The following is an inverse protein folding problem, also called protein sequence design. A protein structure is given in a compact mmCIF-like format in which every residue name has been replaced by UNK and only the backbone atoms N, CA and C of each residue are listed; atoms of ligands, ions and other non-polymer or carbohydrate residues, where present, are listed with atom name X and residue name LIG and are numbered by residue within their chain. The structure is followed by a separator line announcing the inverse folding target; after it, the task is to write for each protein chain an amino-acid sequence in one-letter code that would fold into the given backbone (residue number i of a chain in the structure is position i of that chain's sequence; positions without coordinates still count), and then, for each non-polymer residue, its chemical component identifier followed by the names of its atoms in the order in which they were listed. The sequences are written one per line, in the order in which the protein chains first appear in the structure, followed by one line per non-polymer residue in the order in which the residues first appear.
data_IF_378114945249
#
_entry.id   IF_378114945249
#
_cell.length_a   1.000
_cell.length_b   1.000
_cell.length_c   1.000
_cell.angle_alpha   90.00
_cell.angle_beta   90.00
_cell.angle_gamma   90.00
#
_symmetry.space_group_name_H-M   'P 1'
#
loop_
_entity.id
_entity.type
_entity.pdbx_description
1 polymer ?
#
# COMPACT_ATOMS: atom_id res chain seq x y z
N UNK A 1 -37.06 16.03 -56.89
CA UNK A 1 -37.40 16.74 -56.13
C UNK A 1 -35.86 16.70 -54.77
N UNK A 2 -35.00 17.39 -54.93
CA UNK A 2 -34.20 17.24 -53.38
C UNK A 2 -34.17 18.04 -52.20
N UNK A 3 -34.47 17.60 -51.68
CA UNK A 3 -34.71 18.59 -50.37
C UNK A 3 -33.93 18.94 -49.34
N UNK A 4 -33.35 19.96 -50.30
CA UNK A 4 -31.94 20.59 -49.11
C UNK A 4 -32.38 20.93 -47.76
N UNK A 5 -31.84 19.73 -47.11
CA UNK A 5 -31.80 20.07 -45.50
C UNK A 5 -30.38 20.94 -45.02
N UNK A 6 -30.99 21.78 -44.12
CA UNK A 6 -30.20 22.88 -43.85
C UNK A 6 -29.30 22.94 -42.68
N UNK A 7 -28.04 22.22 -43.38
CA UNK A 7 -27.19 22.10 -42.10
C UNK A 7 -26.69 22.59 -40.77
N UNK A 8 -26.95 23.58 -40.88
CA UNK A 8 -27.26 25.24 -40.08
C UNK A 8 -27.75 24.87 -38.43
N UNK A 9 -28.65 24.00 -38.30
CA UNK A 9 -29.42 24.08 -37.19
C UNK A 9 -28.72 22.29 -36.48
N UNK A 10 -27.95 21.35 -36.63
CA UNK A 10 -27.56 20.40 -35.99
C UNK A 10 -26.04 20.69 -35.20
N UNK A 11 -25.79 22.26 -35.59
CA UNK A 11 -24.57 22.18 -34.92
C UNK A 11 -24.65 23.03 -33.61
N UNK A 12 -25.50 23.55 -33.32
CA UNK A 12 -26.13 24.26 -32.04
C UNK A 12 -26.73 23.22 -30.99
N UNK A 13 -27.12 22.52 -31.30
CA UNK A 13 -27.93 21.43 -30.68
C UNK A 13 -26.51 20.83 -29.92
N UNK A 14 -25.63 20.07 -30.77
CA UNK A 14 -24.78 19.43 -29.83
C UNK A 14 -23.81 20.25 -28.96
N UNK A 15 -23.58 21.42 -29.28
CA UNK A 15 -22.98 22.67 -28.44
C UNK A 15 -23.74 22.34 -27.31
N UNK A 16 -25.11 22.62 -27.00
CA UNK A 16 -26.02 23.22 -26.06
C UNK A 16 -25.94 21.23 -25.38
N UNK A 17 -25.72 20.36 -25.59
CA UNK A 17 -25.49 18.91 -25.31
C UNK A 17 -24.38 18.78 -24.52
N UNK A 18 -23.27 19.28 -25.54
CA UNK A 18 -22.08 19.38 -25.08
C UNK A 18 -21.73 20.35 -23.22
N UNK A 19 -21.99 21.43 -23.93
CA UNK A 19 -22.29 22.92 -22.50
C UNK A 19 -22.83 21.75 -21.06
N UNK A 20 -24.00 21.24 -21.17
CA UNK A 20 -24.64 20.54 -20.23
C UNK A 20 -24.22 19.09 -19.85
N UNK A 21 -23.33 18.34 -20.21
CA UNK A 21 -22.31 17.30 -20.28
C UNK A 21 -21.13 18.08 -19.45
N UNK A 22 -20.67 19.32 -19.48
CA UNK A 22 -19.21 19.59 -19.25
C UNK A 22 -20.08 19.91 -17.57
N UNK A 23 -21.01 20.77 -17.46
CA UNK A 23 -21.51 20.96 -16.43
C UNK A 23 -21.85 20.10 -15.42
N UNK A 24 -22.71 19.21 -15.80
CA UNK A 24 -23.00 18.18 -15.20
C UNK A 24 -21.79 17.54 -14.22
N UNK A 25 -20.73 17.29 -15.54
CA UNK A 25 -19.53 16.22 -15.09
C UNK A 25 -18.56 17.74 -14.01
N UNK A 26 -19.08 18.86 -13.83
CA UNK A 26 -18.44 20.15 -13.48
C UNK A 26 -18.95 19.56 -11.75
N UNK A 27 -20.05 19.71 -11.99
CA UNK A 27 -20.96 19.54 -10.57
C UNK A 27 -20.35 18.67 -9.94
N UNK A 28 -20.60 17.50 -10.51
CA UNK A 28 -20.10 16.10 -10.08
C UNK A 28 -18.80 16.02 -9.28
N UNK A 29 -17.88 16.31 -10.53
CA UNK A 29 -16.82 16.85 -9.39
C UNK A 29 -16.47 17.88 -8.73
N UNK A 30 -17.11 18.55 -8.41
CA UNK A 30 -17.37 19.27 -7.26
C UNK A 30 -17.59 18.62 -5.93
N UNK A 31 -18.68 18.02 -5.89
CA UNK A 31 -19.59 17.36 -4.81
C UNK A 31 -18.66 16.04 -4.72
N UNK A 32 -18.07 15.88 -5.07
CA UNK A 32 -16.82 14.37 -5.39
C UNK A 32 -15.96 15.35 -4.38
N UNK A 33 -14.67 16.62 -5.12
CA UNK A 33 -13.90 17.06 -4.35
C UNK A 33 -14.41 17.45 -2.79
N UNK A 34 -15.34 17.70 -2.85
CA UNK A 34 -15.86 18.30 -1.18
C UNK A 34 -16.09 17.22 -0.38
N UNK A 35 -16.75 15.92 -1.20
CA UNK A 35 -17.17 14.68 -0.12
C UNK A 35 -15.57 14.18 0.24
N UNK A 36 -14.40 14.53 -0.94
CA UNK A 36 -13.27 13.55 -0.48
C UNK A 36 -12.45 14.28 0.55
N UNK A 37 -12.36 16.04 1.06
CA UNK A 37 -12.57 17.06 1.84
C UNK A 37 -12.59 15.99 3.10
N UNK A 38 -14.18 15.86 3.30
CA UNK A 38 -14.72 15.41 4.52
C UNK A 38 -14.65 13.65 4.95
N UNK A 39 -14.66 12.91 4.03
CA UNK A 39 -14.33 11.83 3.72
C UNK A 39 -13.85 11.30 5.55
N UNK A 40 -14.05 10.26 6.43
CA UNK A 40 -13.82 9.36 6.87
C UNK A 40 -12.09 9.04 6.48
N UNK A 41 -11.35 8.27 7.84
CA UNK A 41 -9.99 8.45 7.22
C UNK A 41 -10.08 6.95 6.58
N UNK A 42 -10.65 5.88 6.51
CA UNK A 42 -10.59 4.43 5.46
C UNK A 42 -11.20 5.03 4.15
N UNK A 43 -12.33 5.67 4.41
CA UNK A 43 -12.66 5.90 2.46
C UNK A 43 -11.59 7.40 2.30
N UNK A 44 -11.11 8.03 2.49
CA UNK A 44 -10.09 8.96 2.38
C UNK A 44 -8.68 7.80 1.84
N UNK A 45 -8.52 6.75 2.62
CA UNK A 45 -7.49 5.69 2.06
C UNK A 45 -7.73 5.07 1.08
N UNK A 46 -9.18 4.32 0.99
CA UNK A 46 -9.65 3.76 -0.10
C UNK A 46 -9.45 4.39 -1.08
N UNK A 47 -10.31 5.32 -1.46
CA UNK A 47 -9.92 7.44 -2.79
C UNK A 47 -8.52 6.66 -2.75
N UNK A 48 -7.60 7.10 -2.12
CA UNK A 48 -6.21 7.30 -2.65
C UNK A 48 -5.65 6.41 -3.60
N UNK A 49 -6.04 5.10 -2.78
CA UNK A 49 -5.40 3.81 -3.80
C UNK A 49 -6.43 3.80 -4.52
N UNK A 50 -7.54 3.55 -4.60
CA UNK A 50 -8.18 3.60 -5.86
C UNK A 50 -7.49 4.27 -7.02
N UNK A 51 -7.46 5.93 -6.70
CA UNK A 51 -7.22 7.13 -7.71
C UNK A 51 -5.33 6.69 -7.97
N UNK A 52 -4.74 6.09 -6.98
CA UNK A 52 -3.40 5.57 -7.63
C UNK A 52 -3.42 4.28 -8.39
N UNK A 53 -4.59 3.86 -7.98
CA UNK A 53 -4.49 1.97 -9.00
C UNK A 53 -5.53 2.51 -10.29
N UNK A 54 -6.62 3.60 -10.14
CA UNK A 54 -6.81 4.04 -11.65
C UNK A 54 -5.64 4.91 -12.49
N UNK A 55 -4.63 5.45 -11.99
CA UNK A 55 -3.61 6.27 -12.63
C UNK A 55 -3.16 5.69 -13.33
N UNK A 56 -2.47 4.30 -12.95
CA UNK A 56 -1.26 3.19 -13.29
C UNK A 56 -2.17 2.18 -14.18
N UNK A 57 -3.34 2.14 -13.98
CA UNK A 57 -4.57 1.14 -15.04
C UNK A 57 -5.03 1.42 -16.06
N UNK A 58 -4.81 3.11 -16.17
CA UNK A 58 -5.46 3.75 -17.28
C UNK A 58 -4.79 4.40 -18.30
N UNK A 59 -3.07 3.68 -18.17
CA UNK A 59 -2.09 4.36 -19.30
C UNK A 59 -2.79 3.77 -20.53
N UNK A 60 -3.95 3.65 -20.91
CA UNK A 60 -4.41 3.79 -22.36
C UNK A 60 -3.34 4.82 -23.38
N UNK A 61 -3.29 4.00 -24.39
CA UNK A 61 -2.82 4.52 -25.70
C UNK A 61 -4.15 4.82 -26.25
N UNK A 62 -4.35 5.58 -26.17
CA UNK A 62 -5.64 5.94 -27.12
C UNK A 62 -5.28 6.45 -28.48
N UNK A 63 -5.39 5.85 -29.54
CA UNK A 63 -4.97 6.41 -30.76
C UNK A 63 -6.02 6.40 -31.62
N UNK A 64 -6.81 7.84 -31.56
CA UNK A 64 -8.09 7.92 -32.63
C UNK A 64 -6.71 8.37 -33.51
N UNK A 65 -7.53 7.70 -34.68
CA UNK A 65 -7.04 7.76 -36.33
C UNK A 65 -6.56 9.19 -36.44
N UNK A 66 -5.27 9.70 -36.85
CA UNK A 66 -5.08 10.74 -37.10
C UNK A 66 -4.89 11.98 -36.35
N UNK A 67 -4.90 11.74 -34.66
CA UNK A 67 -4.38 13.11 -33.54
C UNK A 67 -3.33 12.79 -32.72
N UNK A 68 -2.14 13.35 -32.73
CA UNK A 68 -1.34 13.21 -31.61
C UNK A 68 -2.03 12.38 -30.54
N UNK A 69 -1.19 11.59 -29.66
CA UNK A 69 -1.14 10.94 -28.70
C UNK A 69 -1.70 11.64 -27.54
N UNK A 70 -2.74 12.18 -27.23
CA UNK A 70 -3.11 12.74 -26.19
C UNK A 70 -3.30 11.39 -24.62
N UNK A 71 -1.81 12.00 -23.91
CA UNK A 71 -1.93 11.07 -22.56
C UNK A 71 -2.73 12.01 -21.70
N UNK A 72 -3.90 11.56 -21.56
CA UNK A 72 -4.96 12.43 -20.89
C UNK A 72 -4.62 11.61 -19.33
N UNK A 73 -3.56 12.45 -18.21
CA UNK A 73 -3.33 12.30 -17.04
C UNK A 73 -4.10 13.27 -16.18
N UNK A 74 -5.75 13.01 -16.22
CA UNK A 74 -6.35 13.43 -15.42
C UNK A 74 -6.37 12.73 -13.88
N UNK A 75 -6.13 12.65 -13.03
CA UNK A 75 -5.65 11.89 -11.60
C UNK A 75 -6.14 13.22 -10.78
N UNK A 76 -6.91 13.71 -10.04
CA UNK A 76 -7.57 14.63 -8.81
C UNK A 76 -6.79 14.07 -8.23
N UNK A 77 -6.30 14.88 -7.25
CA UNK A 77 -4.95 14.85 -6.18
C UNK A 77 -6.20 14.67 -4.77
N UNK A 78 -6.32 12.98 -5.02
CA UNK A 78 -7.57 12.41 -3.97
C UNK A 78 -6.73 11.98 -2.51
N UNK A 79 -5.01 11.61 -2.75
CA UNK A 79 -4.27 11.32 -1.25
C UNK A 79 -4.24 12.71 -0.87
N UNK A 80 -4.34 12.54 0.52
CA UNK A 80 -4.13 13.82 1.71
C UNK A 80 -3.55 12.89 2.78
N UNK A 81 -2.76 13.56 3.01
CA UNK A 81 -2.41 13.39 4.74
C UNK A 81 -3.42 13.30 5.58
N UNK A 82 -3.27 12.21 5.91
CA UNK A 82 -4.50 12.19 7.24
C UNK A 82 -3.77 12.27 9.14
N UNK A 83 -4.24 13.28 9.74
CA UNK A 83 -3.81 13.68 11.06
C UNK A 83 -4.09 12.28 11.65
N UNK A 84 -3.39 11.76 12.73
CA UNK A 84 -4.06 10.82 13.83
C UNK A 84 -4.22 11.51 14.77
N UNK A 85 -3.81 12.27 14.77
CA UNK A 85 -3.75 12.82 16.48
C UNK A 85 -2.59 12.41 17.52
N UNK A 86 -3.09 12.18 18.42
CA UNK A 86 -2.39 11.77 19.94
C UNK A 86 -2.22 9.93 19.18
N UNK A 87 -1.34 9.30 19.67
CA UNK A 87 -1.23 7.38 19.62
C UNK A 87 -1.21 6.96 20.90
N UNK A 88 -1.50 5.98 21.79
CA UNK A 88 -2.59 5.49 21.00
C UNK A 88 -4.09 5.74 20.71
N UNK A 89 -4.66 5.68 19.69
CA UNK A 89 -6.01 6.06 19.98
C UNK A 89 -6.66 4.87 20.46
N UNK A 90 -8.02 4.97 21.19
CA UNK A 90 -9.30 4.49 21.70
C UNK A 90 -8.70 2.95 21.61
N UNK A 91 -8.76 2.55 20.60
CA UNK A 91 -8.72 1.01 19.76
C UNK A 91 -7.37 0.38 20.14
N UNK A 92 -6.41 1.61 20.74
CA UNK A 92 -4.73 0.80 20.71
C UNK A 92 -4.84 0.80 22.42
N UNK A 93 -5.83 1.86 23.15
CA UNK A 93 -5.27 1.76 24.40
C UNK A 93 -5.05 0.93 25.80
N UNK A 94 -6.05 0.01 25.31
CA UNK A 94 -6.16 -1.21 25.96
C UNK A 94 -5.74 -2.51 25.72
N UNK A 95 -4.68 -2.38 24.83
CA UNK A 95 -3.32 -3.53 24.23
C UNK A 95 -2.75 -4.38 25.76
N UNK A 96 -3.02 -5.52 25.34
CA UNK A 96 -2.82 -6.74 26.57
C UNK A 96 -1.56 -6.23 27.34
N UNK A 97 -0.33 -5.55 26.56
CA UNK A 97 0.91 -5.49 26.85
C UNK A 97 1.04 -3.77 27.08
N UNK A 98 -0.24 -2.89 27.19
CA UNK A 98 -0.09 -1.55 27.37
C UNK A 98 0.27 -0.47 26.86
N UNK A 99 0.10 0.41 26.98
CA UNK A 99 0.10 1.70 25.97
C UNK A 99 1.48 1.74 25.11
N UNK A 100 2.69 1.35 25.54
CA UNK A 100 3.61 1.68 24.61
C UNK A 100 3.70 0.59 23.57
N UNK A 101 3.25 -0.43 23.62
CA UNK A 101 2.94 -1.66 22.62
C UNK A 101 1.86 -1.51 21.94
N UNK A 102 0.60 -1.00 22.21
CA UNK A 102 -0.21 -0.08 21.80
C UNK A 102 -0.03 0.74 20.72
N UNK A 103 0.70 1.84 21.06
CA UNK A 103 0.94 2.80 19.78
C UNK A 103 2.04 1.90 18.82
N UNK A 104 2.85 1.40 19.44
CA UNK A 104 4.31 0.80 18.28
C UNK A 104 2.83 -0.11 17.36
N UNK A 105 1.84 -1.15 18.06
CA UNK A 105 1.03 -1.48 17.17
C UNK A 105 0.05 -0.65 15.74
N UNK A 106 -0.10 0.78 16.66
CA UNK A 106 -0.65 1.36 15.74
C UNK A 106 0.50 1.99 14.63
N UNK A 107 1.34 2.25 15.33
CA UNK A 107 2.58 2.81 14.10
C UNK A 107 2.47 2.18 13.00
N UNK A 108 2.74 0.99 13.04
CA UNK A 108 2.82 -0.52 12.15
C UNK A 108 2.06 -1.03 11.43
N UNK A 109 0.34 -0.47 11.33
CA UNK A 109 -1.06 -0.50 11.07
C UNK A 109 -0.76 0.74 10.40
N UNK A 110 -0.01 1.99 10.80
CA UNK A 110 -0.04 3.05 9.74
C UNK A 110 0.75 2.99 8.64
N UNK A 111 2.02 2.08 9.04
CA UNK A 111 2.93 2.08 7.79
C UNK A 111 2.38 1.34 6.58
N UNK A 112 1.98 0.09 7.19
CA UNK A 112 1.38 -1.22 6.08
C UNK A 112 0.17 -0.45 5.42
N UNK A 113 -0.73 0.60 5.74
CA UNK A 113 -1.72 1.62 5.38
C UNK A 113 -0.86 2.11 4.08
N UNK A 114 -0.16 2.89 4.89
CA UNK A 114 0.90 3.66 3.77
C UNK A 114 1.28 3.03 2.70
N UNK A 115 1.99 2.37 3.06
CA UNK A 115 2.50 1.15 2.04
C UNK A 115 1.10 0.88 0.70
N UNK A 116 -0.18 0.21 1.22
CA UNK A 116 -0.94 -0.16 0.52
C UNK A 116 -1.43 1.01 -0.37
N UNK A 117 -2.15 2.07 0.19
CA UNK A 117 -2.50 3.01 -0.35
C UNK A 117 -1.50 3.46 -1.57
N UNK A 118 -0.22 3.24 -1.80
CA UNK A 118 0.53 3.61 -2.55
C UNK A 118 0.58 2.22 -3.66
N UNK A 119 -0.08 1.68 -3.70
CA UNK A 119 0.07 0.04 -4.75
C UNK A 119 1.00 -0.88 -4.05
N UNK A 120 1.16 -1.11 -2.61
CA UNK A 120 2.34 -2.08 -2.00
C UNK A 120 3.95 -1.62 -3.02
N UNK A 121 3.97 -0.38 -3.24
CA UNK A 121 5.21 0.00 -4.05
C UNK A 121 5.53 -1.08 -5.16
N UNK A 122 4.31 -1.68 -5.93
CA UNK A 122 4.71 -2.39 -7.45
C UNK A 122 4.91 -0.88 -8.28
N UNK A 123 4.49 0.16 -8.27
CA UNK A 123 4.74 1.02 -9.35
C UNK A 123 5.85 1.46 -8.46
N UNK A 124 6.97 2.32 -9.75
CA UNK A 124 8.08 2.59 -9.72
C UNK A 124 7.88 4.21 -9.64
N UNK A 125 8.71 4.97 -9.16
CA UNK A 125 8.38 6.73 -10.02
C UNK A 125 6.90 7.05 -9.74
N UNK A 126 6.52 6.81 -8.34
CA UNK A 126 4.91 7.32 -8.53
C UNK A 126 4.64 8.83 -8.58
N UNK A 127 5.92 9.43 -8.36
CA UNK A 127 5.56 11.24 -7.82
C UNK A 127 6.29 11.74 -9.31
N UNK A 128 6.71 10.95 -10.28
CA UNK A 128 6.97 11.75 -11.44
C UNK A 128 6.33 13.21 -12.08
N UNK A 129 7.41 14.20 -12.48
CA UNK A 129 6.93 15.46 -12.90
C UNK A 129 5.77 15.86 -13.69
N UNK A 130 5.09 16.27 -13.67
CA UNK A 130 3.40 15.98 -14.05
C UNK A 130 2.42 15.76 -13.83
N UNK A 131 2.19 14.74 -12.66
CA UNK A 131 1.38 13.99 -12.00
C UNK A 131 0.63 14.66 -10.50
N UNK A 132 1.60 14.96 -9.93
CA UNK A 132 2.00 15.67 -8.55
C UNK A 132 2.65 16.66 -8.67
N UNK A 133 2.44 17.59 -8.51
CA UNK A 133 3.43 19.04 -8.32
C UNK A 133 4.51 18.45 -7.26
N UNK A 134 4.26 17.00 -6.55
CA UNK A 134 5.55 17.22 -5.41
C UNK A 134 6.39 16.82 -5.98
N UNK A 135 7.50 18.07 -5.99
CA UNK A 135 9.13 18.09 -6.70
C UNK A 135 9.89 16.98 -6.18
N UNK A 136 9.61 16.51 -4.42
CA UNK A 136 10.47 15.49 -3.52
C UNK A 136 10.10 14.17 -3.53
N UNK A 137 9.09 13.90 -4.90
CA UNK A 137 9.40 11.99 -4.48
C UNK A 137 8.84 11.54 -3.36
N UNK A 138 8.53 11.99 -2.39
CA UNK A 138 7.74 11.97 -1.17
C UNK A 138 6.56 12.41 -1.00
N UNK A 139 5.59 11.56 -0.40
CA UNK A 139 4.73 11.86 0.28
C UNK A 139 3.93 11.27 1.76
N UNK A 140 3.87 12.45 2.81
CA UNK A 140 3.48 11.96 4.09
C UNK A 140 2.03 11.58 4.11
N UNK A 141 2.00 10.49 4.63
CA UNK A 141 0.66 9.70 4.51
C UNK A 141 -0.19 9.98 5.17
N UNK A 142 0.80 10.20 6.69
CA UNK A 142 -0.02 10.27 8.28
C UNK A 142 0.70 10.97 8.45
N UNK A 143 0.62 11.93 10.10
CA UNK A 143 1.07 12.38 10.98
C UNK A 143 0.74 12.16 12.34
N UNK A 144 1.13 12.35 13.36
CA UNK A 144 0.66 12.26 14.45
C UNK A 144 1.30 12.80 15.70
N UNK A 145 1.04 12.47 16.86
CA UNK A 145 1.97 12.87 18.14
C UNK A 145 1.97 11.34 18.90
N UNK A 146 2.91 11.15 20.13
CA UNK A 146 2.78 10.59 20.88
C UNK A 146 2.14 10.56 22.11
N UNK A 147 1.20 10.16 22.42
CA UNK A 147 0.47 10.62 23.82
C UNK A 147 1.55 10.39 25.00
N UNK A 148 1.21 12.08 25.71
CA UNK A 148 2.54 12.10 26.97
C UNK A 148 2.26 11.52 28.13
N UNK A 149 1.63 10.23 27.99
CA UNK A 149 1.12 9.15 28.88
C UNK A 149 2.15 7.67 28.56
N UNK A 150 2.37 7.80 27.44
CA UNK A 150 3.15 6.70 26.44
C UNK A 150 4.64 6.57 27.65
N UNK A 151 5.15 5.69 27.27
CA UNK A 151 6.64 6.29 27.49
C UNK A 151 7.50 5.40 26.53
N UNK A 152 8.52 6.40 25.96
CA UNK A 152 9.23 7.07 25.09
C UNK A 152 9.86 5.48 24.56
N UNK A 153 9.94 5.10 23.54
CA UNK A 153 10.71 3.77 22.89
C UNK A 153 11.63 4.69 21.74
N UNK A 154 12.78 3.46 21.64
CA UNK A 154 13.81 3.35 20.63
C UNK A 154 13.27 3.19 19.35
N UNK A 155 14.06 3.49 17.60
CA UNK A 155 13.56 3.09 16.81
C UNK A 155 13.88 1.71 16.55
N UNK A 156 14.95 0.90 17.15
CA UNK A 156 15.37 -0.26 17.39
C UNK A 156 13.70 -1.23 18.02
N UNK A 157 13.50 -0.79 19.07
CA UNK A 157 12.18 -1.72 19.71
C UNK A 157 10.86 -1.27 18.23
N UNK A 158 10.34 -0.26 17.76
CA UNK A 158 9.54 -0.35 16.89
C UNK A 158 10.12 -1.37 15.72
N UNK A 159 11.31 -1.17 15.18
CA UNK A 159 12.12 -2.30 14.16
C UNK A 159 11.54 -3.42 14.29
N UNK A 160 12.25 -3.62 15.67
CA UNK A 160 12.46 -5.15 16.32
C UNK A 160 10.22 -5.41 16.19
N UNK A 161 9.39 -5.05 16.30
CA UNK A 161 8.06 -4.77 16.77
C UNK A 161 7.46 -4.64 14.42
N UNK A 162 7.96 -4.64 13.85
CA UNK A 162 7.98 -4.86 12.72
C UNK A 162 7.83 -6.32 12.08
N UNK A 163 8.46 -6.81 13.07
CA UNK A 163 8.17 -8.87 12.51
C UNK A 163 7.66 -9.07 13.49
N UNK A 164 6.01 -8.44 14.18
CA UNK A 164 5.01 -8.86 14.30
C UNK A 164 3.91 -9.63 13.27
N UNK A 165 3.61 -10.69 13.33
CA UNK A 165 2.26 -10.94 11.87
C UNK A 165 1.56 -9.81 11.86
N UNK A 166 1.52 -10.44 10.12
CA UNK A 166 0.51 -9.32 9.84
C UNK A 166 -0.71 -9.81 9.16
N UNK A 167 0.29 -10.55 8.28
CA UNK A 167 -0.40 -10.65 6.61
C UNK A 167 -0.57 -12.27 6.29
N UNK A 168 -1.51 -13.15 6.32
CA UNK A 168 -1.35 -14.39 5.78
C UNK A 168 -1.25 -14.64 4.64
N UNK A 169 -0.04 -15.27 4.03
CA UNK A 169 0.33 -15.11 2.26
C UNK A 169 -0.79 -16.33 1.48
N UNK A 170 -1.16 -15.61 0.81
CA UNK A 170 -2.08 -17.29 -0.04
C UNK A 170 -0.88 -17.29 -1.18
N UNK A 171 -0.50 -18.41 -0.53
CA UNK A 171 0.09 -19.42 -2.19
C UNK A 171 -0.40 -19.92 -2.78
N UNK A 172 -1.45 -20.18 -3.01
CA UNK A 172 -2.33 -20.36 -4.28
C UNK A 172 -2.17 -20.13 -5.63
N UNK A 173 -2.48 -20.79 -6.66
CA UNK A 173 -2.63 -19.78 -7.81
C UNK A 173 -3.57 -18.46 -8.15
N UNK A 174 -4.10 -18.48 -7.39
CA UNK A 174 -4.90 -17.00 -6.80
C UNK A 174 -6.41 -17.24 -8.90
N UNK A 175 -6.23 -18.62 -8.95
CA UNK A 175 -6.97 -19.23 -10.37
C UNK A 175 -8.19 -18.31 -10.21
N UNK A 176 -9.22 -18.67 -9.15
CA UNK A 176 -10.68 -18.27 -8.54
C UNK A 176 -10.77 -16.43 -8.76
N UNK A 177 -11.93 -16.49 -9.53
CA UNK A 177 -11.69 -14.98 -9.44
C UNK A 177 -12.19 -13.97 -8.02
N UNK A 178 -11.90 -12.77 -8.53
CA UNK A 178 -12.25 -12.00 -7.07
C UNK A 178 -11.42 -12.29 -5.49
N UNK A 179 -10.44 -12.57 -5.73
CA UNK A 179 -9.67 -12.95 -4.52
C UNK A 179 -9.91 -13.85 -3.76
N UNK A 180 -10.76 -15.37 -4.32
CA UNK A 180 -11.02 -16.26 -3.47
C UNK A 180 -10.21 -17.27 -3.24
N UNK A 181 -8.82 -17.01 -4.00
CA UNK A 181 -7.48 -18.31 -3.98
C UNK A 181 -7.92 -19.09 -5.18
N UNK A 182 -7.24 -20.31 -4.80
CA UNK A 182 -7.66 -21.86 -5.33
C UNK A 182 -6.03 -21.57 -6.41
N UNK A 183 -6.56 -23.08 -6.81
CA UNK A 183 -5.24 -23.73 -7.19
C UNK A 183 -5.13 -24.59 -9.00
N UNK A 184 -4.48 -24.17 -9.20
CA UNK A 184 -4.53 -24.95 -10.86
C UNK A 184 -4.04 -26.30 -10.79
N UNK A 185 -4.47 -27.11 -11.00
CA UNK A 185 -4.38 -28.53 -11.03
C UNK A 185 -5.12 -29.26 -11.95
N UNK A 186 -4.93 -30.24 -12.46
CA UNK A 186 -4.80 -31.50 -13.46
C UNK A 186 -6.43 -31.84 -13.60
N UNK A 187 -6.53 -31.66 -12.01
CA UNK A 187 -8.33 -32.84 -11.96
C UNK A 187 -8.35 -32.27 -10.52
N UNK A 188 -9.44 -31.79 -10.32
CA UNK A 188 -9.75 -31.26 -8.59
C UNK A 188 -10.44 -32.68 -8.32
N UNK A 189 -9.76 -32.77 -6.95
CA UNK A 189 -10.11 -34.28 -6.07
C UNK A 189 -11.51 -33.51 -5.32
N UNK A 190 -12.78 -34.64 -5.94
CA UNK A 190 -13.84 -34.67 -5.13
C UNK A 190 -13.97 -34.96 -3.81
N UNK A 191 -13.16 -35.65 -3.45
CA UNK A 191 -12.95 -36.44 -2.07
C UNK A 191 -12.22 -35.93 -0.95
N UNK A 192 -12.11 -34.81 -1.54
CA UNK A 192 -10.99 -33.73 -0.85
C UNK A 192 -12.15 -32.48 -0.10
N UNK A 193 -11.80 -32.19 0.87
CA UNK A 193 -12.35 -30.63 1.17
C UNK A 193 -11.58 -29.85 0.93
N UNK A 194 -10.51 -29.64 -0.20
CA UNK A 194 -9.73 -28.95 -0.44
C UNK A 194 -9.90 -28.95 -1.97
N UNK A 195 -9.96 -27.99 -2.81
CA UNK A 195 -9.54 -27.62 -4.00
C UNK A 195 -10.43 -29.28 -4.95
N UNK A 196 -11.88 -29.16 -3.87
CA UNK A 196 -12.54 -30.50 -4.76
C UNK A 196 -13.35 -29.82 -6.25
N UNK A 197 -13.78 -28.48 -6.29
CA UNK A 197 -14.52 -27.99 -7.04
C UNK A 197 -13.98 -27.54 -8.13
N UNK A 198 -14.18 -27.58 -9.41
CA UNK A 198 -13.59 -26.78 -10.73
C UNK A 198 -14.67 -25.52 -10.62
N UNK A 199 -13.86 -24.46 -11.01
CA UNK A 199 -14.00 -23.12 -11.59
C UNK A 199 -13.70 -23.15 -12.60
N UNK A 200 -14.74 -22.06 -13.14
CA UNK A 200 -14.05 -21.34 -14.51
C UNK A 200 -12.65 -20.59 -14.53
N UNK A 201 -11.76 -20.73 -14.87
CA UNK A 201 -10.45 -19.25 -15.17
C UNK A 201 -9.75 -19.20 -16.43
N UNK A 202 -9.13 -18.42 -16.60
CA UNK A 202 -8.38 -17.68 -17.56
C UNK A 202 -6.95 -17.61 -16.78
N UNK A 203 -6.94 -17.72 -15.71
CA UNK A 203 -5.53 -17.76 -14.83
C UNK A 203 -4.65 -19.00 -15.00
N UNK A 204 -5.59 -20.14 -15.37
CA UNK A 204 -4.68 -21.81 -15.38
C UNK A 204 -4.03 -21.87 -16.49
N UNK A 205 -2.76 -22.37 -16.83
CA UNK A 205 -2.31 -23.08 -18.28
C UNK A 205 -3.19 -24.05 -18.93
N UNK A 206 -3.47 -23.99 -20.19
CA UNK A 206 -3.71 -25.09 -21.21
C UNK A 206 -3.95 -26.46 -20.33
N UNK A 207 -5.34 -27.12 -19.68
CA UNK A 207 -5.34 -28.07 -19.66
C UNK A 207 -5.06 -28.36 -18.05
N UNK A 208 -5.32 -27.76 -17.15
CA UNK A 208 -4.97 -27.39 -15.97
C UNK A 208 -6.50 -26.42 -15.48
N UNK A 209 -6.77 -26.78 -14.25
CA UNK A 209 -8.40 -26.58 -13.81
C UNK A 209 -8.11 -26.06 -12.79
N UNK A 210 -9.21 -24.73 -12.68
CA UNK A 210 -9.26 -23.75 -11.12
C UNK A 210 -9.67 -24.76 -10.43
N UNK A 211 -8.85 -25.60 -8.86
CA UNK A 211 -9.41 -25.89 -8.60
C UNK A 211 -9.93 -25.21 -6.84
N UNK A 212 -11.24 -24.97 -6.22
CA UNK A 212 -11.71 -24.36 -4.89
C UNK A 212 -12.34 -25.44 -4.00
N UNK A 213 -12.27 -25.28 -2.58
CA UNK A 213 -13.30 -25.94 -2.32
C UNK A 213 -14.12 -25.44 -2.12
N UNK A 214 -15.59 -27.02 -1.56
CA UNK A 214 -16.79 -26.87 -2.32
C UNK A 214 -17.61 -26.07 -1.88
N UNK A 215 -17.23 -25.55 -0.78
CA UNK A 215 -17.66 -24.48 -0.20
C UNK A 215 -17.63 -23.03 -0.76
N UNK A 216 -17.64 -22.08 -1.86
CA UNK A 216 -17.17 -20.83 -1.97
C UNK A 216 -17.00 -19.56 -0.94
N UNK A 217 -17.88 -19.95 0.19
CA UNK A 217 -17.72 -19.06 1.24
C UNK A 217 -16.14 -18.95 1.96
N UNK A 218 -15.72 -20.61 1.84
CA UNK A 218 -14.38 -20.80 2.83
C UNK A 218 -12.82 -20.28 1.90
N UNK A 219 -13.19 -19.17 2.33
CA UNK A 219 -11.70 -18.23 2.25
C UNK A 219 -10.96 -18.95 2.39
N UNK A 220 -10.74 -19.30 3.61
CA UNK A 220 -9.72 -19.85 4.55
C UNK A 220 -8.94 -20.71 3.87
N UNK A 221 -9.68 -21.96 3.45
CA UNK A 221 -9.61 -23.23 2.77
C UNK A 221 -9.05 -22.79 1.37
N UNK A 222 -9.63 -22.04 0.31
CA UNK A 222 -8.94 -21.68 -1.03
C UNK A 222 -7.70 -20.76 -0.85
N UNK A 223 -7.51 -20.73 -0.01
CA UNK A 223 -5.77 -20.04 0.63
C UNK A 223 -4.75 -20.98 1.72
N UNK A 224 -5.12 -22.27 1.31
CA UNK A 224 -4.28 -23.14 1.98
C UNK A 224 -4.44 -23.37 3.50
N UNK A 225 -5.64 -22.19 4.24
CA UNK A 225 -5.93 -22.79 5.36
C UNK A 225 -6.85 -23.70 6.01
N UNK A 226 -7.07 -23.75 7.60
CA UNK A 226 -7.86 -25.27 7.77
C UNK A 226 -8.91 -24.66 8.49
N UNK A 227 -10.16 -24.45 8.48
CA UNK A 227 -11.20 -23.84 9.43
C UNK A 227 -11.71 -25.53 10.31
N UNK A 228 -10.83 -24.72 11.10
CA UNK A 228 -11.06 -25.65 12.46
C UNK A 228 -11.35 -25.46 13.90
N UNK A 229 -12.01 -26.01 14.73
CA UNK A 229 -12.64 -25.92 15.88
C UNK A 229 -11.40 -25.24 17.03
N UNK A 230 -10.19 -26.22 16.99
CA UNK A 230 -8.86 -26.19 17.87
C UNK A 230 -7.81 -25.84 16.98
N UNK A 231 -6.96 -25.13 17.35
CA UNK A 231 -5.23 -25.30 16.37
C UNK A 231 -4.81 -26.71 16.26
N UNK A 232 -4.11 -27.00 15.38
CA UNK A 232 -3.30 -28.04 15.41
C UNK A 232 -1.76 -27.70 15.33
N UNK A 233 -0.96 -29.00 15.10
CA UNK A 233 0.77 -28.77 15.13
C UNK A 233 1.05 -28.36 14.65
N UNK A 234 0.44 -28.35 13.26
CA UNK A 234 0.46 -27.64 11.79
C UNK A 234 -0.15 -26.35 11.35
N UNK A 235 -1.34 -26.10 12.08
CA UNK A 235 -2.20 -25.00 11.73
C UNK A 235 -2.38 -24.62 13.30
N UNK A 236 -1.73 -23.61 13.45
CA UNK A 236 -1.85 -23.49 15.16
C UNK A 236 -1.61 -21.68 14.98
N UNK A 237 -1.58 -20.77 13.50
CA UNK A 237 -2.29 -19.11 14.05
C UNK A 237 -3.28 -18.86 13.67
N UNK A 238 -4.42 -18.42 14.63
CA UNK A 238 -5.65 -17.91 14.15
C UNK A 238 -5.43 -16.71 13.10
N UNK A 239 -6.29 -16.62 11.96
CA UNK A 239 -6.35 -16.31 11.03
C UNK A 239 -7.49 -15.29 10.92
N UNK A 240 -7.99 -14.15 11.43
CA UNK A 240 -9.48 -13.67 10.97
C UNK A 240 -10.13 -12.93 10.28
N UNK A 241 -9.19 -12.37 8.85
CA UNK A 241 -9.19 -12.02 8.10
C UNK A 241 -9.85 -12.97 7.01
N UNK A 242 -10.00 -13.98 6.91
CA UNK A 242 -10.42 -15.26 6.11
C UNK A 242 -11.51 -16.07 7.07
N UNK A 243 -12.75 -16.04 5.83
CA UNK A 243 -14.24 -16.47 6.46
C UNK A 243 -13.82 -18.37 5.95
N UNK A 244 -14.29 -18.51 7.53
CA UNK A 244 -14.70 -20.28 7.19
C UNK A 244 -16.10 -20.40 7.99
N UNK A 245 -16.94 -21.53 6.98
CA UNK A 245 -18.42 -21.15 7.57
C UNK A 245 -18.78 -22.36 8.38
N UNK A 246 -17.59 -23.19 9.25
CA UNK A 246 -17.78 -23.52 10.48
C UNK A 246 -15.92 -23.32 10.87
N UNK A 247 -16.23 -23.03 12.47
CA UNK A 247 -15.27 -23.24 13.26
C UNK A 247 -13.98 -21.77 12.67
N UNK A 248 -13.08 -21.68 13.27
CA UNK A 248 -11.79 -20.84 12.74
C UNK A 248 -11.11 -20.84 11.78
N UNK A 249 -10.24 -20.24 11.15
CA UNK A 249 -9.35 -20.16 10.33
C UNK A 249 -8.00 -20.06 10.97
N UNK A 250 -7.46 -21.29 11.17
CA UNK A 250 -6.06 -21.85 11.16
C UNK A 250 -5.34 -21.59 9.76
N UNK A 251 -4.19 -20.78 9.96
CA UNK A 251 -3.01 -21.27 9.10
C UNK A 251 -1.40 -21.60 9.59
N UNK A 252 -0.78 -22.23 9.05
CA UNK A 252 0.54 -22.29 9.13
C UNK A 252 1.42 -21.47 9.34
N UNK A 253 1.97 -21.39 10.30
CA UNK A 253 3.49 -20.42 10.79
C UNK A 253 4.09 -19.89 10.03
N UNK A 254 4.39 -20.93 9.31
CA UNK A 254 5.46 -20.13 7.57
C UNK A 254 4.65 -19.29 7.16
N UNK A 255 3.41 -19.35 6.90
CA UNK A 255 2.35 -18.93 6.04
C UNK A 255 2.21 -17.17 6.14
N UNK A 256 2.55 -16.91 7.55
CA UNK A 256 2.17 -15.69 8.20
C UNK A 256 3.63 -14.64 7.95
N UNK A 257 3.41 -14.03 6.95
CA UNK A 257 4.06 -12.65 7.21
C UNK A 257 3.79 -11.42 7.93
N UNK A 258 5.18 -10.70 8.19
CA UNK A 258 5.26 -10.09 9.33
C UNK A 258 5.20 -8.89 8.77
N UNK A 259 4.58 -7.28 9.52
CA UNK A 259 4.90 -6.20 8.81
C UNK A 259 6.14 -5.91 7.84
N UNK A 260 7.28 -6.09 8.24
CA UNK A 260 8.49 -6.02 7.53
C UNK A 260 8.72 -6.94 6.34
N UNK A 261 7.95 -8.25 5.99
CA UNK A 261 7.90 -9.57 5.29
C UNK A 261 6.59 -8.28 3.77
N UNK A 262 5.78 -7.79 4.58
CA UNK A 262 4.61 -7.41 3.57
C UNK A 262 5.01 -5.83 2.90
N UNK A 263 6.15 -5.47 3.63
CA UNK A 263 6.87 -4.13 2.66
C UNK A 263 7.23 -4.19 2.20
N UNK A 264 8.58 -5.45 2.21
CA UNK A 264 9.73 -5.64 1.89
C UNK A 264 9.87 -6.71 0.86
N UNK A 265 8.31 -7.28 0.54
CA UNK A 265 8.24 -8.64 -0.53
C UNK A 265 8.83 -9.54 -0.36
N UNK A 266 9.48 -9.95 1.01
CA UNK A 266 9.63 -10.96 1.47
C UNK A 266 8.55 -11.95 1.60
N UNK A 267 9.06 -12.96 1.87
CA UNK A 267 8.15 -14.31 3.02
C UNK A 267 7.26 -14.96 1.78
N UNK A 268 7.03 -15.00 0.23
CA UNK A 268 6.38 -14.87 -0.45
C UNK A 268 5.04 -14.13 -0.41
N UNK A 269 5.42 -13.20 -0.09
CA UNK A 269 4.34 -11.64 -0.20
C UNK A 269 4.65 -11.51 -1.74
N UNK A 270 3.67 -11.20 -2.38
CA UNK A 270 3.86 -11.24 -3.59
C UNK A 270 4.08 -9.13 -4.00
N UNK A 271 4.05 -8.59 -2.47
CA UNK A 271 3.89 -6.63 -2.45
C UNK A 271 5.48 -6.38 -2.51
N UNK A 272 5.94 -5.74 -3.56
CA UNK A 272 6.97 -4.31 -3.85
C UNK A 272 8.09 -4.93 -3.14
N UNK A 273 9.53 -4.81 -3.23
CA UNK A 273 10.50 -4.41 -3.56
C UNK A 273 11.13 -3.62 -2.23
N UNK A 274 10.12 -3.04 -1.44
CA UNK A 274 9.87 -2.05 -0.77
C UNK A 274 11.43 -2.20 0.15
N UNK A 275 11.41 -0.56 0.96
CA UNK A 275 12.27 -0.30 2.22
C UNK A 275 12.04 0.25 3.36
N UNK A 276 12.08 0.17 4.55
CA UNK A 276 12.05 0.74 5.67
C UNK A 276 12.80 1.66 6.23
N UNK A 277 12.68 2.83 6.42
CA UNK A 277 13.72 3.91 6.30
C UNK A 277 13.60 4.52 8.03
N UNK A 278 14.28 4.75 9.21
CA UNK A 278 14.06 5.87 10.25
C UNK A 278 15.07 7.13 10.25
N UNK A 279 14.43 7.75 10.07
CA UNK A 279 14.97 9.49 9.68
C UNK A 279 15.77 10.27 11.22
N UNK A 280 15.45 9.62 12.39
CA UNK A 280 16.49 9.89 13.75
C UNK A 280 16.70 8.92 14.11
N UNK A 281 18.05 9.53 15.49
CA UNK A 281 18.74 8.26 16.10
C UNK A 281 17.92 8.24 17.86
N UNK A 282 16.71 9.77 17.66
CA UNK A 282 16.30 10.06 19.52
C UNK A 282 14.87 8.97 19.66
N UNK A 283 14.71 8.45 18.93
CA UNK A 283 13.74 7.62 18.73
C UNK A 283 12.15 8.49 18.79
N UNK A 284 11.24 7.97 19.65
CA UNK A 284 9.79 8.38 19.83
C UNK A 284 9.71 8.78 21.47
N UNK A 285 9.58 10.43 21.29
CA UNK A 285 9.42 11.34 22.53
C UNK A 285 7.54 11.29 23.08
N UNK A 286 7.05 11.51 24.19
CA UNK A 286 6.22 11.73 24.72
C UNK A 286 5.75 13.14 23.47
N UNK A 287 4.62 13.48 23.56
CA UNK A 287 4.40 15.10 23.01
C UNK A 287 4.96 16.02 21.44
N UNK A 288 5.91 14.78 21.05
CA UNK A 288 6.53 15.20 19.68
C UNK A 288 6.06 14.62 18.31
N UNK A 289 5.46 15.37 17.61
CA UNK A 289 5.18 15.10 16.53
C UNK A 289 5.92 14.09 14.97
N UNK A 290 5.30 13.48 14.79
CA UNK A 290 5.88 12.29 13.64
C UNK A 290 5.09 12.18 12.39
N UNK A 291 5.75 12.03 11.25
CA UNK A 291 5.07 11.70 9.79
C UNK A 291 5.51 10.23 9.66
N UNK A 292 4.65 10.02 8.83
CA UNK A 292 4.84 8.06 7.87
C UNK A 292 4.99 9.05 6.34
N UNK A 293 5.93 8.78 5.46
CA UNK A 293 6.35 9.03 4.39
C UNK A 293 6.49 8.09 3.67
N UNK A 294 5.55 7.71 2.51
CA UNK A 294 5.92 7.45 1.41
C UNK A 294 6.82 7.31 0.26
N UNK A 295 8.22 6.95 -0.34
CA UNK A 295 9.11 7.61 -0.92
C UNK A 295 8.93 6.82 -2.30
N UNK A 296 8.66 7.32 -3.41
CA UNK A 296 9.06 6.37 -4.80
C UNK A 296 9.94 7.72 -5.36
N UNK A 297 11.41 7.38 -5.47
CA UNK A 297 12.28 8.05 -6.24
C UNK A 297 12.18 8.43 -7.45
N UNK A 298 12.28 9.77 -8.49
CA UNK A 298 12.17 9.71 -10.04
C UNK A 298 13.40 9.23 -10.07
N UNK A 299 14.06 8.98 -11.80
CA UNK A 299 14.86 8.83 -12.47
C UNK A 299 15.78 9.31 -12.16
N UNK A 300 15.25 10.54 -11.56
CA UNK A 300 16.83 11.94 -11.28
C UNK A 300 17.15 11.91 -9.94
N UNK A 301 16.88 11.16 -9.05
CA UNK A 301 17.43 10.92 -7.69
C UNK A 301 18.11 10.23 -7.84
N UNK A 302 19.78 10.57 -7.18
CA UNK A 302 20.78 9.99 -6.88
C UNK A 302 21.46 9.41 -5.56
N UNK A 303 22.06 8.61 -5.25
CA UNK A 303 21.74 8.39 -3.81
C UNK A 303 21.69 9.45 -3.00
N UNK A 304 22.62 10.84 -2.91
CA UNK A 304 22.93 11.59 -1.98
C UNK A 304 21.22 12.13 -1.50
N UNK A 305 20.52 12.42 -2.78
CA UNK A 305 19.35 13.17 -2.29
C UNK A 305 18.71 12.32 -1.55
N UNK A 306 18.90 11.01 -1.33
CA UNK A 306 18.07 9.91 -0.34
C UNK A 306 18.51 10.50 0.67
N UNK A 307 20.20 10.39 0.94
CA UNK A 307 21.01 10.56 2.25
C UNK A 307 20.06 11.62 2.67
N UNK A 308 20.38 12.79 1.96
CA UNK A 308 19.87 13.75 2.43
C UNK A 308 18.56 13.60 3.05
N UNK A 309 17.88 13.58 2.68
CA UNK A 309 16.42 13.00 3.20
C UNK A 309 16.23 12.56 4.45
N UNK A 310 17.23 11.69 4.92
CA UNK A 310 17.00 10.40 6.05
C UNK A 310 18.25 10.93 7.32
N UNK A 311 19.19 11.94 6.88
CA UNK A 311 20.43 12.27 7.80
C UNK A 311 20.15 13.47 8.31
N UNK A 312 19.29 14.33 7.87
CA UNK A 312 20.19 15.63 8.53
C UNK A 312 19.50 15.83 10.40
N UNK A 313 18.98 14.75 10.78
CA UNK A 313 18.79 14.97 11.80
C UNK A 313 19.85 13.91 13.07
N UNK A 314 20.69 13.20 12.27
CA UNK A 314 21.79 11.76 12.94
C UNK A 314 21.24 10.92 12.98
N UNK A 315 21.95 9.77 12.26
CA UNK A 315 21.61 8.50 11.87
C UNK A 315 21.15 7.99 11.08
N UNK A 316 20.88 7.38 10.40
CA UNK A 316 20.18 6.46 9.21
C UNK A 316 20.37 5.15 9.67
N UNK A 317 19.09 4.46 9.78
CA UNK A 317 18.46 2.74 10.41
C UNK A 317 17.77 2.86 9.26
N UNK A 318 18.23 1.93 8.55
CA UNK A 318 17.77 0.76 7.32
C UNK A 318 17.70 -0.17 7.49
N UNK A 319 16.49 -1.03 7.33
CA UNK A 319 16.01 -2.28 7.69
C UNK A 319 16.23 -2.96 6.23
N UNK A 320 16.88 -3.95 6.24
CA UNK A 320 16.63 -4.91 5.09
C UNK A 320 16.68 -5.99 5.10
N UNK A 321 15.82 -7.14 4.54
CA UNK A 321 15.87 -8.24 4.57
C UNK A 321 16.93 -9.04 3.42
N UNK A 322 18.10 -9.25 4.24
CA UNK A 322 19.16 -10.20 3.38
C UNK A 322 18.28 -11.44 2.57
N UNK A 323 18.46 -11.31 0.99
CA UNK A 323 17.42 -12.31 0.61
C UNK A 323 18.27 -13.45 0.21
N UNK A 324 18.73 -13.86 1.27
CA UNK A 324 20.44 -15.61 1.19
C UNK A 324 19.61 -15.84 1.98
N UNK A 325 18.48 -16.66 1.52
CA UNK A 325 18.17 -18.24 1.58
C UNK A 325 17.98 -18.93 2.83
N UNK A 326 18.33 -18.14 3.63
CA UNK A 326 18.07 -18.54 5.15
C UNK A 326 17.59 -18.21 6.18
N UNK A 327 16.97 -18.58 7.12
CA UNK A 327 16.71 -18.08 8.58
C UNK A 327 17.24 -16.64 9.27
N UNK A 328 17.77 -15.84 8.71
CA UNK A 328 18.79 -14.44 9.41
C UNK A 328 17.59 -13.61 10.17
N UNK A 329 17.87 -13.17 11.40
CA UNK A 329 17.23 -11.95 11.38
C UNK A 329 17.63 -10.68 11.05
N UNK A 330 16.50 -10.13 10.33
CA UNK A 330 17.06 -8.77 9.63
C UNK A 330 17.71 -7.68 9.89
N UNK A 331 18.85 -7.57 8.91
CA UNK A 331 20.02 -7.13 9.77
C UNK A 331 19.77 -5.42 9.55
N UNK A 332 19.72 -4.91 10.73
CA UNK A 332 19.76 -3.63 11.47
C UNK A 332 20.90 -2.84 11.44
N UNK A 333 21.05 -1.91 10.32
CA UNK A 333 22.70 -1.28 9.99
C UNK A 333 22.19 0.24 10.81
N UNK A 334 23.35 0.18 11.38
CA UNK A 334 23.06 1.59 12.38
C UNK A 334 24.20 2.32 11.88
N UNK A 335 24.01 3.41 11.30
CA UNK A 335 25.24 4.43 10.50
C UNK A 335 25.50 4.73 9.51
N UNK A 336 25.46 6.24 9.25
CA UNK A 336 25.50 6.47 7.52
C UNK A 336 26.53 5.99 6.61
N UNK A 337 27.80 5.41 7.54
CA UNK A 337 28.23 4.83 6.32
C UNK A 337 28.39 3.67 5.71
N UNK A 338 27.74 3.11 7.17
CA UNK A 338 27.33 1.15 7.10
C UNK A 338 26.24 1.11 5.91
N UNK A 339 25.33 2.70 5.93
CA UNK A 339 24.14 2.53 5.05
C UNK A 339 23.96 2.92 3.42
N UNK A 340 25.38 3.74 3.46
CA UNK A 340 26.35 4.09 2.29
C UNK A 340 26.50 2.82 1.60
N UNK A 341 27.77 2.14 2.80
CA UNK A 341 27.79 0.74 1.32
C UNK A 341 26.58 0.04 1.24
N UNK A 342 25.57 -0.32 1.65
CA UNK A 342 24.34 -1.11 1.73
C UNK A 342 23.53 -0.56 0.59
N UNK A 343 23.51 0.65 0.42
CA UNK A 343 22.93 1.30 -1.00
C UNK A 343 23.81 0.90 -2.16
N UNK A 344 25.64 0.97 -1.95
CA UNK A 344 26.13 1.27 -2.97
C UNK A 344 26.69 -0.27 -3.68
N UNK A 345 26.12 -1.42 -2.89
CA UNK A 345 26.22 -2.69 -2.89
C UNK A 345 25.17 -3.94 -3.40
N UNK A 346 24.60 -3.25 -3.93
CA UNK A 346 23.23 -4.02 -4.95
C UNK A 346 23.48 -3.74 -6.16
N UNK A 347 24.03 -4.43 -7.12
CA UNK A 347 24.53 -3.90 -8.40
C UNK A 347 23.97 -4.24 -9.30
N UNK A 348 22.32 -3.89 -9.19
CA UNK A 348 21.15 -3.71 -10.22
C UNK A 348 20.60 -2.08 -10.11
N UNK A 349 19.38 -1.66 -11.17
CA UNK A 349 19.87 -0.48 -11.52
C UNK A 349 19.05 0.08 -10.44
N UNK A 350 19.51 1.72 -10.24
CA UNK A 350 19.18 1.87 -8.12
C UNK A 350 18.24 2.91 -7.91
N UNK A 351 16.98 3.20 -9.19
CA UNK A 351 16.13 4.04 -8.80
C UNK A 351 14.43 3.92 -8.99
N UNK A 352 14.24 2.34 -8.49
CA UNK A 352 13.25 1.56 -8.46
C UNK A 352 12.68 1.18 -6.99
N UNK A 353 13.48 1.22 -6.01
CA UNK A 353 12.69 0.77 -5.17
C UNK A 353 12.00 1.50 -3.89
N UNK A 354 10.94 1.61 -3.42
CA UNK A 354 9.86 2.33 -2.74
C UNK A 354 10.40 2.19 -1.42
N UNK A 355 9.90 3.25 -0.85
CA UNK A 355 10.64 3.67 1.10
C UNK A 355 9.31 3.59 2.04
N UNK A 356 9.41 3.33 2.77
CA UNK A 356 8.39 3.82 3.96
C UNK A 356 9.50 4.42 5.08
N UNK A 357 9.18 5.52 5.25
CA UNK A 357 10.08 6.07 6.88
C UNK A 357 8.98 6.46 7.43
N UNK A 358 9.63 6.76 8.82
CA UNK A 358 9.40 7.43 9.73
C UNK A 358 10.13 8.25 10.74
N UNK A 359 9.95 9.86 10.66
CA UNK A 359 10.98 10.85 11.60
C UNK A 359 9.70 11.59 12.25
N UNK A 360 10.75 12.68 12.67
CA UNK A 360 10.21 13.96 13.21
C UNK A 360 9.47 14.68 12.22
N UNK A 361 7.80 15.79 12.32
CA UNK A 361 6.82 16.06 11.74
C UNK A 361 8.09 17.35 11.32
N UNK A 362 8.68 18.07 11.58
CA UNK A 362 9.25 19.26 11.36
C UNK A 362 10.41 19.11 10.26
N UNK A 363 10.92 17.84 10.54
CA UNK A 363 12.20 16.85 9.39
C UNK A 363 11.86 17.00 8.10
N UNK A 364 10.43 16.32 8.15
CA UNK A 364 9.80 16.02 7.04
C UNK A 364 9.37 16.84 6.07
N UNK A 365 8.78 18.08 6.54
CA UNK A 365 8.16 18.98 6.46
C UNK A 365 9.11 20.05 5.24
N UNK A 366 10.38 20.22 5.83
CA UNK A 366 11.50 20.78 4.74
C UNK A 366 11.59 20.10 3.58
N UNK A 367 11.71 18.90 3.58
CA UNK A 367 12.38 18.01 2.78
C UNK A 367 11.07 17.03 1.49
N UNK A 368 9.88 17.37 2.18
CA UNK A 368 8.85 16.74 1.02
C UNK A 368 7.82 17.26 1.09
N UNK A 369 8.72 18.82 1.26
CA UNK A 369 7.98 20.23 1.45
C UNK A 369 5.80 19.85 0.92
N UNK A 370 5.34 19.72 2.07
CA UNK A 370 3.62 19.82 1.21
C UNK A 370 3.48 20.80 1.24
N UNK A 371 3.29 21.48 -0.17
CA UNK A 371 2.99 22.56 -0.43
C UNK A 371 1.59 22.21 0.23
N UNK A 372 1.62 22.82 1.51
CA UNK A 372 -0.33 23.06 1.67
C UNK A 372 -0.56 24.38 0.87
N UNK A 373 -0.94 24.33 0.15
CA UNK A 373 -2.10 24.61 -0.56
C UNK A 373 -3.33 25.45 -0.15
N UNK A 374 -3.36 25.54 1.71
CA UNK A 374 -4.28 26.69 2.41
C UNK A 374 -3.23 27.85 2.22
N UNK A 375 -3.39 28.79 1.24
CA UNK A 375 -3.21 30.02 1.47
C UNK A 375 -4.15 30.50 2.40
N UNK A 376 -3.73 30.95 3.77
CA UNK A 376 -4.65 31.62 4.65
C UNK A 376 -5.25 33.13 3.27
N UNK A 377 -6.43 32.86 3.62
CA UNK A 377 -6.80 34.14 3.43
C UNK A 377 -8.18 34.60 4.44
#
# INVERSE_FOLDING_TARGET
MSLGQNKKGLEFATLIEIILVLIGTGLLIGVFLIASARADEKTAENLCRGFNALRFGTEYEVKPLGVPIYKFKFAPKACKTIDKKDLPNSDYKNHINGLKEGTKTEIRNLMARCWWMWLEGHQQNMFEKGFYNIQNGCFVCYTFSIDKNVQGFGYNELAASLNAPYYAVDSTDRCASSGQGGKCMQSCDKNSDYFSREVPSNRCAQGLKCCVATDSQDECKNKEGRCLSEPTTEYNQLYTKWQCKTGSCFIKKDKIASYLDYIQGTAGVSGGAGKVLFGDNEGFKPGLKYAITFISPGNEWDAGTLLGLVTTGGGLYVIGATLVGGAFPPLILVGSAAVSALMTSNTGTRNDINYITISKYDTVADKCAIESGVGEN
#
